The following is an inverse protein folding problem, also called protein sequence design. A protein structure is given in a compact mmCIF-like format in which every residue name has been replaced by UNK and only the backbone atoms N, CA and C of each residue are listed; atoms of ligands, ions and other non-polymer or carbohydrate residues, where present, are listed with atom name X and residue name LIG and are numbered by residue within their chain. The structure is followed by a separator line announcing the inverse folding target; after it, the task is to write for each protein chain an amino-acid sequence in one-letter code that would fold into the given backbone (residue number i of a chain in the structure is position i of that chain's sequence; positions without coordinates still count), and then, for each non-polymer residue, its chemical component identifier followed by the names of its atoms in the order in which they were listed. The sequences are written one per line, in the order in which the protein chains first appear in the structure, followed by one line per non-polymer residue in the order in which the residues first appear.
data_IF_965371185245
#
_entry.id   IF_965371185245
#
_cell.length_a   1.000
_cell.length_b   1.000
_cell.length_c   1.000
_cell.angle_alpha   90.00
_cell.angle_beta   90.00
_cell.angle_gamma   90.00
#
_symmetry.space_group_name_H-M   'P 1'
#
loop_
_entity.id
_entity.type
_entity.pdbx_description
1 polymer ?
#
# COMPACT_ATOMS: atom_id res chain seq x y z
N UNK A 1 -2.67 13.62 -20.80
CA UNK A 1 -3.81 12.32 -20.44
C UNK A 1 -4.91 12.88 -19.75
N UNK A 2 -5.72 11.85 -20.06
CA UNK A 2 -6.69 12.47 -19.66
C UNK A 2 -7.66 11.57 -18.88
N UNK A 3 -6.75 11.89 -18.02
CA UNK A 3 -7.61 11.24 -16.82
C UNK A 3 -8.50 11.90 -16.10
N UNK A 4 -9.40 11.86 -16.33
CA UNK A 4 -11.02 12.50 -15.76
C UNK A 4 -11.76 11.69 -14.52
N UNK A 5 -10.83 11.96 -13.49
CA UNK A 5 -11.63 11.50 -12.66
C UNK A 5 -12.98 11.72 -12.37
N UNK A 6 -13.43 10.53 -11.95
CA UNK A 6 -14.62 10.49 -11.98
C UNK A 6 -15.03 10.87 -10.62
N UNK A 7 -14.89 11.97 -10.22
CA UNK A 7 -14.82 12.11 -8.72
C UNK A 7 -16.83 12.12 -8.25
N UNK A 8 -16.92 11.75 -7.46
CA UNK A 8 -18.18 11.84 -7.07
C UNK A 8 -19.09 10.89 -6.97
N UNK A 9 -19.02 9.79 -8.14
CA UNK A 9 -19.27 8.76 -8.58
C UNK A 9 -19.91 7.67 -8.08
N UNK A 10 -19.34 7.70 -6.55
CA UNK A 10 -19.91 6.52 -5.58
C UNK A 10 -19.13 5.55 -5.53
N UNK A 11 -18.37 5.26 -6.80
CA UNK A 11 -17.20 3.99 -6.22
C UNK A 11 -16.57 3.93 -5.08
N UNK A 12 -15.93 3.90 -4.14
CA UNK A 12 -15.59 3.95 -3.25
C UNK A 12 -14.64 3.03 -3.07
N UNK A 13 -14.45 1.72 -3.81
CA UNK A 13 -13.64 0.85 -4.40
C UNK A 13 -12.91 0.99 -5.28
N UNK A 14 -12.99 1.31 -6.37
CA UNK A 14 -12.51 1.33 -7.96
C UNK A 14 -12.51 2.79 -7.96
N UNK A 15 -11.18 3.25 -9.27
CA UNK A 15 -11.14 4.27 -9.95
C UNK A 15 -11.76 3.90 -10.95
N UNK A 16 -12.22 4.82 -11.47
CA UNK A 16 -13.11 5.03 -13.07
C UNK A 16 -11.76 5.89 -13.80
N UNK A 17 -11.53 5.57 -15.24
CA UNK A 17 -11.04 6.34 -15.87
C UNK A 17 -11.65 6.24 -17.02
N UNK A 18 -12.55 7.43 -17.68
CA UNK A 18 -13.53 7.41 -18.72
C UNK A 18 -12.79 8.00 -20.08
N UNK A 19 -13.00 7.51 -21.05
CA UNK A 19 -12.36 8.58 -22.45
C UNK A 19 -13.39 7.66 -23.83
N UNK A 20 -13.37 8.24 -24.54
CA UNK A 20 -14.42 7.91 -25.60
C UNK A 20 -14.22 6.61 -26.01
N UNK A 21 -13.42 5.92 -25.29
CA UNK A 21 -13.53 4.52 -25.84
C UNK A 21 -13.90 3.70 -24.79
N UNK A 22 -14.16 4.21 -24.02
CA UNK A 22 -14.23 3.44 -22.48
C UNK A 22 -14.00 3.39 -20.65
N UNK A 23 -13.98 2.90 -20.44
CA UNK A 23 -13.93 2.97 -19.11
C UNK A 23 -12.86 2.30 -18.43
N UNK A 24 -11.94 2.79 -17.25
CA UNK A 24 -10.83 2.30 -16.66
C UNK A 24 -11.42 2.21 -15.44
N UNK A 25 -11.27 0.70 -14.57
CA UNK A 25 -11.93 0.89 -12.98
C UNK A 25 -10.01 0.13 -12.29
N UNK A 26 -10.05 0.29 -11.19
CA UNK A 26 -9.36 0.11 -10.27
C UNK A 26 -9.49 -0.35 -8.81
N UNK A 27 -9.60 -1.27 -8.90
CA UNK A 27 -9.49 -1.70 -7.13
C UNK A 27 -8.23 -1.45 -6.64
N UNK A 28 -9.38 -1.52 -5.41
CA UNK A 28 -8.32 -1.44 -4.10
C UNK A 28 -7.05 -2.68 -3.88
N UNK A 29 -7.82 -4.19 -4.25
CA UNK A 29 -6.74 -4.91 -4.49
C UNK A 29 -5.58 -4.75 -5.43
N UNK A 30 -5.84 -4.42 -6.45
CA UNK A 30 -4.68 -3.79 -7.34
C UNK A 30 -3.56 -3.24 -6.59
N UNK A 31 -4.28 -1.81 -6.12
CA UNK A 31 -3.31 -0.85 -5.48
C UNK A 31 -2.40 -2.00 -4.30
N UNK A 32 -3.25 -2.53 -3.31
CA UNK A 32 -2.40 -3.00 -2.32
C UNK A 32 -1.57 -4.04 -2.78
N UNK A 33 -1.15 -4.94 -4.15
CA UNK A 33 -0.48 -5.43 -4.59
C UNK A 33 0.50 -5.16 -4.52
N UNK A 34 0.08 -3.88 -5.83
CA UNK A 34 1.26 -3.11 -6.55
C UNK A 34 1.55 -2.12 -4.84
N UNK A 35 1.43 -1.90 -4.20
CA UNK A 35 1.82 -1.23 -2.47
C UNK A 35 2.94 -2.01 -2.04
N UNK A 36 2.31 -3.63 -2.20
CA UNK A 36 2.83 -4.38 -1.11
C UNK A 36 4.45 -4.96 -2.05
N UNK A 37 4.48 -5.18 -3.30
CA UNK A 37 5.28 -5.24 -4.24
C UNK A 37 6.48 -4.07 -4.17
N UNK A 38 6.34 -2.13 -3.55
CA UNK A 38 6.81 -1.68 -3.68
C UNK A 38 7.60 -1.80 -2.15
N UNK A 39 7.08 -1.85 -1.25
CA UNK A 39 7.20 -1.78 -0.42
C UNK A 39 8.50 -3.09 0.03
N UNK A 40 8.35 -3.91 -0.16
CA UNK A 40 9.30 -4.97 0.07
C UNK A 40 10.44 -4.80 -0.91
N UNK A 41 10.58 -4.12 -1.56
CA UNK A 41 11.90 -3.63 -2.26
C UNK A 41 12.65 -2.56 -1.52
N UNK A 42 12.03 -1.92 -0.23
CA UNK A 42 12.55 -0.76 0.19
C UNK A 42 13.29 -1.35 1.57
N UNK A 43 14.40 -0.18 1.38
CA UNK A 43 15.49 -0.87 2.51
C UNK A 43 14.94 -0.91 3.81
N UNK A 44 15.57 -2.15 4.91
CA UNK A 44 15.06 -2.50 5.52
C UNK A 44 13.84 -2.99 6.10
N UNK A 45 12.81 -3.23 5.13
CA UNK A 45 11.74 -4.04 5.27
C UNK A 45 12.00 -5.33 4.78
N UNK A 46 11.78 -6.56 5.79
CA UNK A 46 12.03 -7.21 5.45
C UNK A 46 10.65 -8.20 5.24
N UNK A 47 9.54 -7.57 5.49
CA UNK A 47 8.39 -8.12 4.36
C UNK A 47 7.48 -7.63 5.41
N UNK A 48 5.91 -8.11 4.59
CA UNK A 48 4.74 -7.41 5.25
C UNK A 48 4.03 -8.94 6.40
N UNK A 49 3.50 -8.20 7.69
CA UNK A 49 3.25 -9.11 8.29
C UNK A 49 1.25 -8.92 8.95
N UNK A 50 1.13 -10.47 8.83
CA UNK A 50 -0.25 -10.54 9.54
C UNK A 50 -0.25 -10.78 10.84
N UNK A 51 -1.23 -10.27 11.74
CA UNK A 51 -1.28 -9.75 13.43
C UNK A 51 -2.56 -10.99 13.54
N UNK A 52 -2.20 -12.00 13.85
CA UNK A 52 -3.60 -13.27 14.57
C UNK A 52 -4.22 -11.88 15.88
N UNK A 53 -5.50 -11.45 15.11
CA UNK A 53 -6.18 -10.72 16.54
C UNK A 53 -6.54 -11.70 17.62
N UNK A 54 -6.58 -13.20 17.35
CA UNK A 54 -6.56 -13.68 18.48
C UNK A 54 -5.55 -14.42 19.35
N UNK A 55 -4.55 -14.56 18.70
CA UNK A 55 -3.42 -15.12 19.34
C UNK A 55 -1.95 -13.87 19.80
N UNK A 56 -2.04 -13.06 18.75
CA UNK A 56 -1.42 -11.60 19.13
C UNK A 56 -0.45 -12.06 17.94
N UNK A 57 -0.11 -13.19 17.36
CA UNK A 57 0.68 -13.76 17.14
C UNK A 57 1.19 -13.09 15.59
N UNK A 58 2.30 -12.69 15.29
CA UNK A 58 2.82 -11.74 13.83
C UNK A 58 3.49 -12.70 13.08
N UNK A 59 2.95 -13.05 12.03
CA UNK A 59 3.36 -14.06 10.64
C UNK A 59 4.07 -13.02 9.49
N UNK A 60 5.09 -13.64 9.32
CA UNK A 60 5.71 -12.81 7.95
C UNK A 60 5.33 -13.62 6.71
N UNK A 61 4.39 -12.46 5.99
CA UNK A 61 3.61 -12.97 4.99
C UNK A 61 4.74 -12.64 3.19
N UNK A 62 4.51 -13.78 2.23
CA UNK A 62 5.56 -13.43 1.64
C UNK A 62 4.44 -13.61 0.05
N UNK A 63 5.11 -13.74 -0.95
CA UNK A 63 4.39 -13.85 -2.17
C UNK A 63 2.95 -12.93 -2.55
N UNK A 64 1.95 -14.10 -2.70
CA UNK A 64 0.69 -13.59 -2.86
C UNK A 64 -0.45 -13.47 -1.78
N UNK A 65 0.41 -13.68 -0.58
CA UNK A 65 0.11 -13.28 0.86
C UNK A 65 0.18 -11.34 1.27
N UNK A 66 1.46 -11.63 0.44
CA UNK A 66 1.35 -9.75 0.94
C UNK A 66 0.45 -8.57 1.05
N UNK A 67 -0.48 -9.11 0.47
CA UNK A 67 -2.08 -7.90 0.38
C UNK A 67 -2.35 -8.55 2.10
N UNK A 68 -2.07 -9.41 2.62
CA UNK A 68 -2.92 -9.56 3.81
C UNK A 68 -2.28 -8.42 4.96
N UNK A 69 -1.40 -8.20 5.07
CA UNK A 69 -0.72 -6.87 5.44
C UNK A 69 -0.53 -5.59 5.05
N UNK A 70 -1.92 -5.29 4.32
CA UNK A 70 -2.25 -3.98 3.25
C UNK A 70 -3.68 -3.79 3.58
N UNK A 71 -3.92 -2.67 4.16
CA UNK A 71 -5.25 -2.13 4.20
C UNK A 71 -5.08 -0.95 3.26
N UNK A 72 -5.95 -1.02 1.92
CA UNK A 72 -5.98 0.17 1.09
C UNK A 72 -7.72 0.66 1.27
N UNK A 73 -7.54 1.80 1.02
CA UNK A 73 -9.18 2.72 1.72
C UNK A 73 -8.95 4.02 0.37
N UNK A 74 -10.00 4.03 -0.89
CA UNK A 74 -10.18 4.55 -1.81
C UNK A 74 -11.27 5.50 -1.13
N UNK A 75 -11.08 6.82 -0.84
CA UNK A 75 -12.09 7.58 -0.53
C UNK A 75 -13.26 8.30 -1.99
N UNK A 76 -13.78 9.05 -1.38
CA UNK A 76 -15.45 9.53 -2.35
C UNK A 76 -14.48 10.82 -3.38
N UNK A 77 -13.48 11.22 -2.72
CA UNK A 77 -12.48 12.14 -3.85
C UNK A 77 -11.16 11.20 -4.40
N UNK A 78 -11.79 10.18 -4.38
CA UNK A 78 -10.64 9.34 -5.19
C UNK A 78 -8.71 9.45 -4.70
N UNK A 79 -8.68 9.57 -3.75
CA UNK A 79 -7.89 9.89 -2.66
C UNK A 79 -7.17 8.40 -1.75
N UNK A 80 -6.56 7.94 -1.85
CA UNK A 80 -5.72 6.71 -1.21
C UNK A 80 -5.18 6.98 -0.36
N UNK A 81 -5.58 6.03 0.72
CA UNK A 81 -5.11 5.80 2.53
C UNK A 81 -4.34 4.64 2.55
N UNK A 82 -3.57 4.14 2.48
CA UNK A 82 -2.97 2.73 2.75
C UNK A 82 -1.87 2.83 4.12
N UNK A 83 -2.27 1.51 4.63
CA UNK A 83 -2.26 1.04 6.02
C UNK A 83 -1.09 -0.02 6.21
N UNK A 84 0.05 -0.41 5.93
CA UNK A 84 0.93 -1.29 6.04
C UNK A 84 1.36 -1.89 7.63
N UNK A 85 1.84 -3.02 7.72
CA UNK A 85 2.04 -3.45 8.58
C UNK A 85 3.15 -4.52 8.09
N UNK A 86 4.28 -4.67 8.72
CA UNK A 86 5.66 -4.81 8.43
C UNK A 86 6.57 -5.21 9.47
N UNK A 87 7.55 -5.88 8.57
CA UNK A 87 8.60 -6.13 9.57
C UNK A 87 9.50 -5.96 9.13
N UNK A 88 10.63 -5.07 9.82
CA UNK A 88 11.70 -4.39 9.60
C UNK A 88 13.05 -5.30 9.95
N UNK A 89 14.26 -5.06 9.51
CA UNK A 89 15.30 -5.59 10.03
C UNK A 89 15.99 -4.98 11.32
N UNK A 90 16.46 -5.90 11.90
CA UNK A 90 17.10 -5.30 13.38
C UNK A 90 18.26 -4.77 12.86
N UNK A 91 18.37 -3.15 13.63
CA UNK A 91 19.85 -2.39 13.47
C UNK A 91 19.33 -1.11 13.01
N UNK A 92 18.65 -1.42 11.97
CA UNK A 92 17.82 -0.04 10.66
C UNK A 92 17.28 1.04 11.98
N UNK A 93 17.50 2.35 11.31
CA UNK A 93 16.58 3.26 12.14
C UNK A 93 15.52 2.77 10.71
N UNK A 94 14.39 2.94 12.00
CA UNK A 94 12.99 3.14 11.99
C UNK A 94 12.22 4.01 11.25
N UNK A 95 12.53 5.24 11.49
CA UNK A 95 12.11 6.49 11.20
C UNK A 95 12.58 6.83 9.58
N UNK A 96 14.30 5.91 9.74
CA UNK A 96 14.21 6.26 8.09
C UNK A 96 14.14 5.50 7.13
N UNK A 97 13.62 4.11 7.61
CA UNK A 97 12.96 2.89 7.14
C UNK A 97 11.10 3.59 6.68
N UNK A 98 11.12 4.01 7.45
CA UNK A 98 9.82 4.92 7.26
C UNK A 98 9.45 5.87 6.25
N UNK A 99 10.57 7.15 6.62
CA UNK A 99 10.58 7.81 5.34
C UNK A 99 10.40 7.59 4.10
N UNK A 100 11.87 6.36 3.80
CA UNK A 100 11.97 5.64 2.36
C UNK A 100 10.61 4.87 1.92
N UNK A 101 10.01 4.73 2.94
CA UNK A 101 8.67 3.48 2.35
C UNK A 101 7.90 4.64 2.07
N UNK A 102 7.60 5.68 2.51
CA UNK A 102 6.50 6.60 2.02
C UNK A 102 7.04 7.32 1.10
N UNK A 103 7.81 7.91 1.10
CA UNK A 103 8.31 8.29 -0.35
C UNK A 103 7.83 7.83 -1.47
N UNK A 104 8.63 6.08 -1.29
CA UNK A 104 8.67 5.35 -3.02
C UNK A 104 7.14 4.72 -2.95
N UNK A 105 6.20 4.49 -1.99
CA UNK A 105 5.01 3.99 -2.01
C UNK A 105 4.59 5.57 -2.42
N UNK A 106 4.46 6.79 -1.95
CA UNK A 106 3.96 7.49 -2.85
C UNK A 106 4.02 7.83 -4.16
N UNK A 107 5.27 8.02 -4.35
CA UNK A 107 5.75 7.94 -5.38
C UNK A 107 5.40 6.96 -6.99
N UNK A 108 5.08 5.66 -6.36
CA UNK A 108 4.88 4.51 -7.37
C UNK A 108 4.00 4.56 -7.29
N UNK A 109 2.85 4.14 -6.59
CA UNK A 109 1.85 4.10 -5.99
C UNK A 109 0.62 5.21 -7.14
N UNK A 110 1.59 6.58 -6.99
CA UNK A 110 0.45 7.76 -7.93
C UNK A 110 0.78 7.59 -8.88
N UNK A 111 2.14 7.23 -9.86
CA UNK A 111 2.31 7.41 -10.95
C UNK A 111 1.78 6.19 -11.69
N UNK A 112 1.65 4.68 -10.54
CA UNK A 112 0.72 3.10 -10.97
C UNK A 112 -0.79 4.10 -11.16
N UNK A 113 -1.57 4.53 -9.98
CA UNK A 113 -2.88 4.55 -10.64
C UNK A 113 -3.53 5.62 -10.74
N UNK A 114 -2.71 7.07 -10.94
CA UNK A 114 -3.24 8.49 -11.61
C UNK A 114 -3.53 8.63 -10.27
N UNK A 115 -3.63 8.40 -8.82
CA UNK A 115 -4.53 8.90 -7.32
C UNK A 115 -3.41 9.52 -7.05
N UNK A 116 -4.51 10.61 -5.84
CA UNK A 116 -3.26 11.07 -4.63
C UNK A 116 -3.53 9.99 -3.76
N UNK A 117 -2.26 10.24 -2.95
CA UNK A 117 -2.37 9.31 -1.49
C UNK A 117 -2.36 10.50 -0.52
N UNK A 118 -2.97 10.11 0.04
CA UNK A 118 -3.83 11.14 1.14
C UNK A 118 -2.94 10.89 2.58
N UNK A 119 -2.89 9.31 3.09
CA UNK A 119 -2.05 8.93 3.91
C UNK A 119 -1.33 8.08 3.70
N UNK A 120 -0.20 7.62 4.79
CA UNK A 120 0.34 5.97 4.65
C UNK A 120 0.32 5.80 6.08
N UNK A 121 0.06 4.95 6.73
CA UNK A 121 -0.24 4.77 8.09
C UNK A 121 1.13 3.20 7.65
N UNK A 122 2.28 3.26 8.94
CA UNK A 122 2.91 1.80 8.86
C UNK A 122 3.39 1.91 10.49
N UNK A 123 2.76 0.78 10.61
CA UNK A 123 2.84 -0.32 11.78
C UNK A 123 4.08 -1.53 11.58
N UNK A 124 5.41 -0.78 12.84
CA UNK A 124 5.63 -1.89 12.68
C UNK A 124 5.83 -2.98 13.73
N UNK A 125 5.88 -4.12 13.16
CA UNK A 125 4.81 -5.41 13.63
C UNK A 125 5.91 -6.44 14.60
N UNK A 126 7.11 -6.40 13.71
CA UNK A 126 8.17 -7.13 14.52
C UNK A 126 9.34 -6.82 13.85
N UNK A 127 10.81 -7.33 14.40
CA UNK A 127 11.85 -7.03 13.81
C UNK A 127 12.48 -8.33 13.58
N UNK A 128 13.53 -8.71 12.65
CA UNK A 128 13.68 -9.66 12.41
C UNK A 128 15.99 -9.69 12.09
N UNK A 129 16.38 -10.09 12.50
CA UNK A 129 17.95 -10.69 12.29
C UNK A 129 18.08 -10.95 10.66
N UNK A 130 18.65 -10.42 10.02
CA UNK A 130 19.09 -10.69 9.09
C UNK A 130 20.43 -11.51 8.25
N UNK A 131 21.16 -12.21 8.30
CA UNK A 131 22.29 -13.05 8.58
C UNK A 131 23.14 -12.57 6.50
#
# INVERSE_FOLDING_TARGET
RDVAPSRGLGDVYKRQLNNKLGKVSISSDVVAQYAGSTAVECFGIVGMAAVSMKDGLVKLLKGDSLTRGIKVEIDSDNRIEVDFHVIVSYGVSISTVADNLIENVKYKVSEFTGLEIKKINIYVEGVRVID
#
